data_IF_201016970599
#
_entry.id   IF_201016970599
#
_cell.length_a   1.000
_cell.length_b   1.000
_cell.length_c   1.000
_cell.angle_alpha   90.00
_cell.angle_beta   90.00
_cell.angle_gamma   90.00
#
_symmetry.space_group_name_H-M   'P 1'
#
loop_
_entity.id
_entity.type
_entity.pdbx_description
1 polymer ?
#
# COMPACT_ATOMS: atom_id res chain seq x y z
N UNK A 1 18.38 -6.02 -11.22
CA UNK A 1 18.44 -5.53 -12.61
C UNK A 1 18.09 -3.72 -12.78
N UNK A 2 18.51 -3.25 -13.63
CA UNK A 2 17.90 -1.79 -13.69
C UNK A 2 16.32 -1.98 -14.00
N UNK A 3 15.06 -1.11 -14.06
CA UNK A 3 13.93 -1.27 -14.39
C UNK A 3 13.59 -0.23 -15.28
N UNK A 4 12.90 -0.13 -16.24
CA UNK A 4 12.45 1.09 -16.68
C UNK A 4 10.90 0.93 -16.23
N UNK A 5 10.63 2.42 -15.65
CA UNK A 5 9.11 2.52 -15.00
C UNK A 5 8.62 2.85 -16.05
N UNK A 6 7.41 1.94 -15.39
CA UNK A 6 6.08 1.52 -16.11
C UNK A 6 4.88 2.18 -15.20
N UNK A 7 4.71 3.18 -15.57
CA UNK A 7 3.43 4.09 -14.67
C UNK A 7 2.05 3.49 -14.53
N UNK A 8 1.46 2.94 -13.40
CA UNK A 8 0.22 2.21 -13.43
C UNK A 8 -0.58 2.78 -12.52
N UNK A 9 -0.27 3.36 -11.17
CA UNK A 9 -1.50 4.39 -10.65
C UNK A 9 -2.08 5.56 -11.25
N UNK A 10 -3.39 5.39 -11.17
CA UNK A 10 -4.10 6.58 -11.83
C UNK A 10 -4.10 7.68 -10.29
N UNK A 11 -4.45 8.98 -10.79
CA UNK A 11 -4.79 9.52 -9.93
C UNK A 11 -6.30 9.38 -8.57
N UNK A 12 -5.92 9.60 -7.48
CA UNK A 12 -7.11 9.25 -6.66
C UNK A 12 -8.41 10.15 -7.16
N UNK A 13 -9.77 9.74 -7.23
CA UNK A 13 -10.67 10.66 -7.05
C UNK A 13 -11.03 11.50 -5.51
N UNK A 14 -10.61 12.63 -5.15
CA UNK A 14 -10.54 13.42 -3.72
C UNK A 14 -11.75 13.99 -3.38
N UNK A 15 -12.88 13.56 -4.19
CA UNK A 15 -14.36 13.54 -3.83
C UNK A 15 -14.91 12.50 -3.77
N UNK A 16 -14.55 11.34 -4.04
CA UNK A 16 -14.79 9.96 -3.07
C UNK A 16 -14.77 9.22 -1.83
N UNK A 17 -15.77 9.00 -1.25
CA UNK A 17 -15.90 9.26 0.36
C UNK A 17 -14.96 7.91 0.61
N UNK A 18 -14.58 8.19 2.00
CA UNK A 18 -13.05 7.49 2.52
C UNK A 18 -13.34 7.22 4.17
N UNK A 19 -13.25 6.44 4.70
CA UNK A 19 -13.11 6.71 6.02
C UNK A 19 -11.16 7.16 6.43
N UNK A 20 -11.23 8.16 7.39
CA UNK A 20 -10.40 9.01 7.67
C UNK A 20 -9.73 7.69 9.19
N UNK A 21 -8.25 7.42 8.83
CA UNK A 21 -7.74 6.68 10.16
C UNK A 21 -7.60 6.97 12.01
N UNK A 22 -8.07 8.83 11.58
CA UNK A 22 -7.79 9.57 12.52
C UNK A 22 -9.55 9.67 12.99
N UNK A 23 -10.78 9.25 12.86
CA UNK A 23 -11.56 8.60 13.05
C UNK A 23 -12.21 7.74 13.74
N UNK A 24 -10.77 6.39 13.65
CA UNK A 24 -10.94 5.40 13.87
C UNK A 24 -9.93 5.00 15.06
N UNK A 25 -8.93 5.75 15.36
CA UNK A 25 -8.31 5.91 16.13
C UNK A 25 -8.69 6.17 17.34
N UNK A 26 -8.45 5.55 18.73
CA UNK A 26 -8.55 6.24 19.65
C UNK A 26 -7.99 7.29 20.39
N UNK A 27 -8.48 8.23 20.93
CA UNK A 27 -8.03 9.66 21.16
C UNK A 27 -6.67 9.40 22.26
N UNK A 28 -6.10 8.63 22.75
CA UNK A 28 -5.38 7.93 24.03
C UNK A 28 -4.29 7.14 22.98
N UNK A 29 -3.93 7.15 22.40
CA UNK A 29 -2.57 6.22 21.09
C UNK A 29 -1.60 6.90 22.02
N UNK A 30 -1.13 6.20 22.51
CA UNK A 30 0.76 6.51 22.75
C UNK A 30 1.52 7.42 21.30
N UNK A 31 2.59 8.18 21.48
CA UNK A 31 3.36 8.50 20.64
C UNK A 31 4.08 7.40 20.09
N UNK A 32 4.19 7.38 18.62
CA UNK A 32 4.70 6.60 18.15
C UNK A 32 6.47 6.02 18.46
N UNK A 33 6.26 4.81 18.58
CA UNK A 33 8.50 4.99 18.76
C UNK A 33 9.27 5.35 17.66
N UNK A 34 10.23 5.90 18.19
CA UNK A 34 11.18 6.58 17.26
C UNK A 34 11.97 6.06 15.52
N UNK A 35 11.73 4.51 16.00
CA UNK A 35 11.48 4.07 14.78
C UNK A 35 10.42 2.22 15.06
N UNK A 36 10.07 1.83 13.71
CA UNK A 36 9.94 0.59 13.76
C UNK A 36 9.75 0.31 12.18
N UNK A 37 10.01 -1.50 12.45
CA UNK A 37 10.51 -2.45 11.32
C UNK A 37 9.60 -3.25 11.00
N UNK A 38 8.49 -3.84 9.93
CA UNK A 38 8.16 -4.71 9.59
C UNK A 38 9.13 -6.00 8.24
N UNK A 39 9.37 -4.96 7.89
CA UNK A 39 10.55 -5.59 6.58
C UNK A 39 11.39 -6.66 6.94
N UNK A 40 11.98 -6.27 7.87
CA UNK A 40 13.15 -6.92 8.25
C UNK A 40 12.78 -8.95 8.09
N UNK A 41 11.63 -9.52 8.69
CA UNK A 41 11.24 -10.18 9.13
C UNK A 41 11.15 -11.17 7.56
N UNK A 42 10.93 -10.30 6.50
CA UNK A 42 10.53 -10.75 5.12
C UNK A 42 11.88 -11.18 4.23
N UNK A 43 12.75 -12.06 4.20
CA UNK A 43 13.33 -12.91 3.17
C UNK A 43 13.18 -11.90 1.85
N UNK A 44 14.53 -11.52 1.36
CA UNK A 44 14.66 -10.65 -0.19
C UNK A 44 14.36 -11.06 -1.05
N UNK A 45 14.03 -12.23 -1.43
CA UNK A 45 13.82 -13.19 -2.46
C UNK A 45 11.73 -12.94 -2.42
N UNK A 46 11.27 -13.28 -1.32
CA UNK A 46 9.88 -12.98 -1.24
C UNK A 46 9.27 -12.12 -1.93
N UNK A 47 10.01 -11.23 -1.83
CA UNK A 47 9.29 -9.68 -2.66
C UNK A 47 8.73 -9.80 -4.17
N UNK A 48 9.59 -10.51 -5.10
CA UNK A 48 9.33 -10.34 -6.08
C UNK A 48 8.56 -9.06 -7.12
N UNK A 49 9.00 -8.82 -8.31
CA UNK A 49 8.34 -8.46 -9.58
C UNK A 49 6.89 -7.85 -9.54
N UNK A 50 6.36 -9.19 -9.70
CA UNK A 50 4.80 -9.64 -9.28
C UNK A 50 4.18 -8.75 -10.84
N UNK A 51 5.03 -8.65 -11.62
CA UNK A 51 4.56 -8.10 -13.15
C UNK A 51 4.65 -6.83 -13.36
N UNK A 52 5.48 -5.87 -11.97
CA UNK A 52 5.52 -4.46 -12.15
C UNK A 52 6.74 -4.24 -13.53
N UNK A 53 7.79 -5.34 -14.08
CA UNK A 53 8.80 -5.46 -14.74
C UNK A 53 8.11 -4.89 -16.61
N UNK A 54 6.82 -5.72 -16.38
CA UNK A 54 6.43 -5.76 -17.41
C UNK A 54 4.98 -4.92 -17.93
N UNK A 55 4.28 -4.52 -17.11
CA UNK A 55 2.92 -3.83 -17.28
C UNK A 55 2.84 -2.64 -15.83
N UNK A 56 1.58 -2.01 -16.44
CA UNK A 56 1.58 -1.21 -15.04
C UNK A 56 0.47 -1.63 -13.80
N UNK A 57 0.90 -2.96 -13.43
CA UNK A 57 -0.02 -3.16 -12.43
C UNK A 57 0.67 -2.78 -10.87
N UNK A 58 1.41 -1.70 -10.97
CA UNK A 58 2.06 -1.46 -9.50
C UNK A 58 1.27 -1.49 -8.60
N UNK A 59 -0.24 -0.96 -8.58
CA UNK A 59 -1.34 -1.10 -7.61
C UNK A 59 -1.92 -3.07 -7.24
N UNK A 60 -1.48 -3.32 -7.84
CA UNK A 60 -1.78 -4.94 -7.46
C UNK A 60 -0.69 -5.62 -7.16
N UNK A 61 0.63 -5.68 -7.52
CA UNK A 61 2.00 -5.65 -7.10
C UNK A 61 2.22 -4.96 -5.24
N UNK A 62 1.95 -3.74 -5.61
CA UNK A 62 1.98 -3.10 -3.92
C UNK A 62 0.70 -4.07 -3.06
N UNK A 63 -0.51 -4.15 -3.80
CA UNK A 63 -1.52 -5.16 -2.55
C UNK A 63 -0.92 -6.23 -2.25
N UNK A 64 -0.41 -7.12 -3.20
CA UNK A 64 0.51 -8.20 -3.26
C UNK A 64 1.81 -8.50 -2.14
N UNK A 65 2.54 -7.38 -2.28
CA UNK A 65 3.62 -6.69 -1.17
C UNK A 65 3.32 -6.77 0.17
N UNK A 66 2.15 -6.04 0.54
CA UNK A 66 1.42 -5.69 1.96
C UNK A 66 1.05 -7.33 2.40
N UNK A 67 0.36 -8.11 1.37
CA UNK A 67 0.02 -9.47 1.92
C UNK A 67 1.11 -10.39 2.35
N UNK A 68 2.22 -10.29 1.40
CA UNK A 68 3.32 -11.01 1.99
C UNK A 68 4.06 -10.61 3.10
N UNK A 69 4.24 -9.65 3.17
CA UNK A 69 4.53 -8.83 4.19
C UNK A 69 4.01 -9.02 5.44
N UNK A 70 2.65 -8.77 5.56
CA UNK A 70 1.54 -8.75 6.70
C UNK A 70 1.81 -11.15 7.40
N UNK A 71 1.71 -11.60 6.70
CA UNK A 71 2.27 -13.08 6.47
C UNK A 71 3.40 -12.90 7.27
N UNK A 72 4.30 -12.78 6.70
CA UNK A 72 5.57 -13.21 7.34
C UNK A 72 5.78 -11.85 8.74
N UNK A 73 5.40 -11.02 8.63
CA UNK A 73 6.04 -10.45 9.67
C UNK A 73 4.42 -10.52 11.03
N UNK A 74 3.56 -11.03 10.59
CA UNK A 74 2.23 -11.20 11.75
C UNK A 74 1.83 -12.33 11.94
N UNK A 75 2.24 -13.28 10.75
CA UNK A 75 1.82 -14.62 10.79
C UNK A 75 2.89 -15.34 11.15
N UNK A 76 4.65 -15.30 10.90
CA UNK A 76 5.54 -15.87 10.89
C UNK A 76 5.75 -17.08 9.45
N UNK A 77 4.20 -16.97 8.90
CA UNK A 77 4.47 -17.79 7.54
C UNK A 77 4.50 -17.24 5.94
N UNK A 78 5.48 -17.96 5.22
CA UNK A 78 5.40 -17.81 4.10
C UNK A 78 3.75 -17.68 3.29
N UNK A 79 4.09 -16.65 2.35
CA UNK A 79 3.08 -16.57 1.48
C UNK A 79 3.21 -16.08 0.01
N UNK A 80 3.26 -16.90 -0.50
CA UNK A 80 3.98 -17.44 -2.45
C UNK A 80 2.68 -16.98 -3.06
N UNK A 81 2.91 -15.10 -3.54
CA UNK A 81 2.33 -14.66 -4.77
C UNK A 81 2.84 -14.71 -5.75
N UNK A 82 2.13 -14.51 -6.82
CA UNK A 82 3.27 -14.83 -8.42
C UNK A 82 3.26 -13.78 -9.09
N UNK A 83 3.57 -13.34 -10.10
CA UNK A 83 3.04 -12.80 -11.35
C UNK A 83 2.07 -12.94 -12.04
N UNK A 84 1.58 -14.36 -12.40
CA UNK A 84 0.12 -15.10 -13.02
C UNK A 84 -0.97 -14.32 -12.22
N UNK A 85 -0.71 -14.35 -10.83
CA UNK A 85 -2.09 -14.02 -9.33
C UNK A 85 -2.17 -12.46 -9.77
N UNK A 86 -0.85 -12.05 -9.97
CA UNK A 86 -0.85 -10.30 -10.02
C UNK A 86 -1.51 -9.63 -10.97
N UNK A 87 -1.00 -10.46 -12.47
CA UNK A 87 -2.05 -10.16 -14.01
C UNK A 87 -3.45 -10.37 -13.98
N UNK A 88 -3.71 -11.45 -13.55
CA UNK A 88 -5.06 -12.39 -13.51
C UNK A 88 -5.97 -11.31 -12.69
N UNK A 89 -5.27 -10.84 -11.82
CA UNK A 89 -6.72 -9.90 -10.93
C UNK A 89 -6.40 -8.64 -11.12
N UNK A 90 -5.20 -7.93 -12.07
CA UNK A 90 -4.79 -6.87 -12.45
C UNK A 90 -5.81 -6.77 -13.91
N UNK A 91 -6.18 -8.04 -14.67
CA UNK A 91 -7.40 -7.97 -15.56
C UNK A 91 -8.85 -7.69 -15.12
N UNK A 92 -9.20 -7.76 -13.76
CA UNK A 92 -10.55 -7.11 -13.48
C UNK A 92 -10.59 -5.46 -13.45
N UNK A 93 -9.44 -4.65 -13.47
CA UNK A 93 -9.67 -3.40 -14.23
C UNK A 93 -9.26 -3.18 -15.33
N UNK A 94 -9.33 -4.01 -16.78
CA UNK A 94 -9.25 -3.60 -18.01
C UNK A 94 -8.19 -4.02 -18.47
N UNK A 95 -6.77 -4.93 -18.08
CA UNK A 95 -6.07 -5.73 -18.42
C UNK A 95 -5.99 -6.50 -19.03
N UNK A 96 -5.79 -6.95 -20.46
CA UNK A 96 -5.80 -7.97 -21.49
C UNK A 96 -4.39 -8.79 -21.35
N UNK A 97 -3.90 -9.99 -20.74
CA UNK A 97 -2.77 -10.14 -21.54
C UNK A 97 -2.18 -10.47 -22.99
N UNK A 98 -1.49 -9.75 -23.83
CA UNK A 98 -1.15 -9.84 -25.68
C UNK A 98 -1.63 -8.20 -25.79
N UNK A 99 -2.50 -7.50 -25.02
CA UNK A 99 -3.01 -6.29 -25.61
C UNK A 99 -2.54 -5.37 -24.67
N UNK A 100 -1.41 -4.86 -25.17
CA UNK A 100 -0.59 -3.50 -24.61
C UNK A 100 -1.37 -2.28 -24.45
N UNK A 101 -1.97 -2.11 -25.43
CA UNK A 101 -3.48 -1.09 -25.34
C UNK A 101 -4.15 -1.03 -24.31
N UNK A 102 -4.50 -1.98 -23.48
CA UNK A 102 -5.36 -2.19 -22.48
C UNK A 102 -4.80 -2.69 -21.09
N UNK A 103 -3.49 -1.62 -20.88
CA UNK A 103 -2.45 -1.63 -20.05
C UNK A 103 -2.85 0.02 -19.10
N UNK A 104 -4.11 0.09 -18.55
CA UNK A 104 -3.89 1.51 -18.31
C UNK A 104 -3.89 2.14 -17.16
N UNK A 105 -3.65 1.10 -16.17
CA UNK A 105 -2.88 1.63 -14.84
C UNK A 105 -4.62 0.88 -13.74
N UNK A 106 -4.07 1.11 -12.61
CA UNK A 106 -5.43 1.38 -11.92
C UNK A 106 -5.71 2.39 -10.41
N UNK A 107 -6.70 2.77 -10.36
CA UNK A 107 -6.59 3.86 -8.96
C UNK A 107 -6.49 2.89 -7.54
N UNK A 108 -6.17 3.07 -6.79
CA UNK A 108 -6.04 2.72 -5.72
C UNK A 108 -6.85 2.19 -4.78
N UNK A 109 -7.82 3.53 -4.94
CA UNK A 109 -8.96 2.36 -3.99
C UNK A 109 -10.15 1.86 -4.58
N UNK A 110 -10.02 1.72 -6.32
CA UNK A 110 -10.28 0.70 -6.56
C UNK A 110 -10.07 -0.58 -6.30
N UNK A 111 -8.90 -0.62 -6.26
CA UNK A 111 -8.46 -1.94 -5.94
C UNK A 111 -8.32 -2.65 -4.57
N UNK A 112 -8.41 -1.50 -3.92
CA UNK A 112 -8.91 -1.97 -2.19
C UNK A 112 -10.33 -1.92 -2.31
N UNK A 113 -11.43 -1.16 -3.09
CA UNK A 113 -12.40 -1.45 -2.86
C UNK A 113 -12.84 -2.84 -3.72
N UNK A 114 -12.19 -3.36 -4.73
CA UNK A 114 -12.42 -4.45 -5.16
C UNK A 114 -12.02 -5.73 -4.65
N UNK A 115 -10.73 -5.72 -3.21
CA UNK A 115 -10.43 -6.69 -2.90
C UNK A 115 -11.38 -7.00 -1.52
N UNK A 116 -12.41 -5.76 -1.24
CA UNK A 116 -13.16 -5.71 -0.34
C UNK A 116 -14.18 -6.40 -0.36
N UNK A 117 -14.53 -6.44 -1.56
CA UNK A 117 -15.93 -7.02 -2.11
C UNK A 117 -15.60 -8.44 -2.72
N UNK A 118 -14.38 -8.58 -3.68
CA UNK A 118 -14.41 -9.85 -4.29
C UNK A 118 -13.58 -11.04 -3.60
N UNK A 119 -12.48 -10.36 -2.46
CA UNK A 119 -10.94 -10.90 -2.26
C UNK A 119 -9.77 -10.50 -3.35
N UNK A 120 -8.99 -10.76 -2.81
CA UNK A 120 -7.47 -11.41 -3.79
C UNK A 120 -7.06 -12.66 -3.09
N UNK A 121 -6.75 -13.80 -4.00
CA UNK A 121 -6.36 -14.90 -3.35
C UNK A 121 -7.20 -15.66 -2.66
N UNK A 122 -8.69 -15.47 -1.97
CA UNK A 122 -9.43 -16.04 -1.68
C UNK A 122 -9.30 -14.93 -0.07
N UNK A 123 -8.94 -14.08 0.17
CA UNK A 123 -8.67 -13.22 1.49
C UNK A 123 -9.56 -11.92 0.71
N UNK A 124 -10.25 -11.39 1.69
CA UNK A 124 -10.88 -9.92 1.69
C UNK A 124 -10.56 -9.06 2.86
N UNK A 125 -10.30 -8.04 2.30
CA UNK A 125 -9.91 -6.92 3.85
C UNK A 125 -11.31 -6.72 4.58
N UNK A 126 -10.81 -6.33 5.70
CA UNK A 126 -12.17 -5.79 6.30
C UNK A 126 -12.76 -4.36 6.23
N UNK A 127 -11.70 -3.57 5.71
CA UNK A 127 -12.07 -2.41 5.54
C UNK A 127 -10.56 -1.66 4.91
N UNK A 128 -11.05 -0.51 4.76
CA UNK A 128 -9.55 0.72 4.66
C UNK A 128 -9.85 1.77 4.78
N UNK A 129 -8.75 2.15 5.45
CA UNK A 129 -9.11 4.01 5.96
C UNK A 129 -7.77 4.52 5.63
N UNK A 130 -8.33 6.11 5.82
CA UNK A 130 -6.87 7.21 4.46
C UNK A 130 -6.26 7.41 5.73
N UNK A 131 -4.91 7.93 5.62
CA UNK A 131 -4.31 8.32 6.63
C UNK A 131 -4.21 10.06 5.78
N UNK A 132 -3.68 10.84 6.93
CA UNK A 132 -3.39 12.36 6.43
C UNK A 132 -1.72 11.98 5.86
N UNK A 133 -1.42 12.07 5.00
CA UNK A 133 -0.13 12.34 4.53
C UNK A 133 0.83 13.42 5.24
N UNK A 134 0.71 14.02 5.44
CA UNK A 134 1.38 15.55 5.34
C UNK A 134 1.17 15.19 7.18
N UNK A 135 0.58 14.33 7.87
CA UNK A 135 0.86 13.99 9.38
C UNK A 135 1.80 13.00 9.68
N UNK A 136 2.84 13.16 9.71
CA UNK A 136 4.09 12.18 10.03
C UNK A 136 3.81 11.16 11.14
N UNK A 137 3.05 11.72 12.41
CA UNK A 137 3.09 11.29 13.75
C UNK A 137 1.89 10.12 13.37
N UNK A 138 0.28 10.30 12.51
CA UNK A 138 -0.71 9.62 11.90
C UNK A 138 0.53 8.60 10.92
N UNK A 139 1.19 9.15 9.84
CA UNK A 139 1.86 7.88 8.87
C UNK A 139 2.59 6.87 10.02
N UNK A 140 2.98 7.62 10.63
CA UNK A 140 4.35 6.55 11.81
C UNK A 140 3.40 5.79 12.57
N UNK A 141 1.98 6.13 13.31
CA UNK A 141 1.63 5.67 13.83
C UNK A 141 0.75 3.90 13.05
N UNK A 142 0.12 4.64 11.65
CA UNK A 142 -0.18 3.77 10.91
C UNK A 142 0.67 2.54 10.92
N UNK A 143 1.74 2.86 10.39
CA UNK A 143 3.11 1.77 10.00
C UNK A 143 3.59 1.01 11.35
N UNK A 144 3.50 1.59 12.72
CA UNK A 144 3.89 0.78 13.97
C UNK A 144 2.62 -0.10 14.12
N UNK A 145 1.35 0.77 14.21
CA UNK A 145 0.50 -0.35 14.69
C UNK A 145 0.23 -1.49 13.49
N UNK A 146 0.30 -1.59 12.28
CA UNK A 146 -0.76 -1.72 10.97
C UNK A 146 0.17 -2.27 10.53
N UNK A 147 1.78 -2.09 10.44
CA UNK A 147 2.92 -3.09 9.46
C UNK A 147 2.46 -2.17 8.16
N UNK A 148 2.46 -2.71 7.07
CA UNK A 148 2.69 -2.45 6.06
C UNK A 148 1.38 -1.51 5.87
N UNK A 149 1.63 0.06 5.06
CA UNK A 149 0.46 0.42 4.82
C UNK A 149 0.99 0.73 2.99
N UNK A 150 -0.08 0.89 2.06
CA UNK A 150 -0.68 0.77 1.10
C UNK A 150 -0.80 2.46 0.48
N UNK A 151 0.56 2.61 -0.39
CA UNK A 151 0.53 4.15 -0.69
C UNK A 151 0.93 4.56 -2.39
N UNK A 152 0.04 5.52 -2.57
CA UNK A 152 0.36 6.05 -4.00
C UNK A 152 1.75 7.54 -4.00
N UNK A 153 2.62 7.26 -4.77
CA UNK A 153 3.46 8.44 -4.94
C UNK A 153 3.45 8.92 -6.70
N UNK A 154 4.46 9.54 -6.48
CA UNK A 154 4.79 10.08 -8.21
C UNK A 154 6.30 9.98 -8.11
N UNK A 155 6.56 9.40 -8.83
CA UNK A 155 7.91 9.15 -9.53
C UNK A 155 8.36 9.87 -10.70
N UNK A 156 9.51 9.78 -10.55
CA UNK A 156 10.32 11.14 -11.45
C UNK A 156 11.84 10.55 -11.76
N UNK A 157 11.90 10.77 -12.69
CA UNK A 157 13.46 10.51 -13.96
C UNK A 157 14.61 9.99 -12.21
N UNK A 158 14.87 10.92 -11.58
CA UNK A 158 15.85 10.71 -10.39
C UNK A 158 14.96 9.92 -9.61
N UNK A 159 14.43 9.56 -9.35
CA UNK A 159 13.94 8.37 -8.38
C UNK A 159 14.21 7.16 -9.21
N UNK A 160 14.03 6.77 -10.51
CA UNK A 160 14.16 6.31 -11.35
C UNK A 160 15.61 5.42 -11.41
N UNK A 161 16.36 7.00 -11.63
CA UNK A 161 17.70 6.52 -11.90
C UNK A 161 18.54 5.99 -10.30
N UNK A 162 18.19 6.95 -9.50
CA UNK A 162 18.31 6.41 -7.87
C UNK A 162 17.78 5.25 -7.28
N UNK A 163 17.27 4.36 -7.79
CA UNK A 163 17.14 2.97 -7.66
C UNK A 163 17.30 2.04 -8.67
N UNK A 164 18.12 2.56 -9.63
CA UNK A 164 18.36 2.11 -10.59
C UNK A 164 20.57 1.54 -10.09
N UNK A 165 20.70 3.08 -9.11
CA UNK A 165 21.86 2.86 -9.04
C UNK A 165 22.14 2.36 -7.70
N UNK A 166 21.26 2.00 -7.01
CA UNK A 166 21.09 1.81 -5.65
C UNK A 166 21.16 2.62 -4.98
N UNK A 167 20.75 3.78 -4.98
CA UNK A 167 20.02 4.92 -3.97
C UNK A 167 19.37 5.14 -3.43
N UNK A 168 19.57 6.09 -2.37
CA UNK A 168 18.28 6.38 -1.65
C UNK A 168 17.48 7.65 -2.22
N UNK A 169 16.11 7.31 -2.48
CA UNK A 169 15.20 7.97 -3.14
C UNK A 169 15.32 9.78 -2.18
N UNK A 170 16.09 10.44 -3.07
CA UNK A 170 15.56 11.77 -2.45
C UNK A 170 15.41 12.62 -2.86
N UNK A 171 14.97 13.75 -2.46
CA UNK A 171 14.28 15.18 -3.62
C UNK A 171 15.21 15.43 -4.85
N UNK A 172 14.97 15.10 -6.13
CA UNK A 172 16.16 15.92 -6.93
C UNK A 172 15.49 17.20 -7.79
N UNK A 173 16.06 18.53 -7.36
CA UNK A 173 15.41 19.52 -8.22
C UNK A 173 15.41 19.43 -9.55
N UNK A 174 14.15 19.97 -10.48
CA UNK A 174 14.09 19.81 -11.81
C UNK A 174 13.87 18.46 -12.69
N UNK A 175 13.49 17.47 -11.79
CA UNK A 175 13.57 15.76 -12.44
C UNK A 175 11.96 15.58 -13.13
N UNK A 176 11.87 15.67 -14.15
CA UNK A 176 10.55 15.28 -14.42
C UNK A 176 9.64 14.20 -14.23
N UNK A 177 8.79 14.69 -14.12
CA UNK A 177 7.73 13.07 -13.66
C UNK A 177 7.55 12.77 -14.50
N UNK A 178 7.75 10.73 -14.13
CA UNK A 178 7.49 9.88 -14.80
C UNK A 178 5.77 9.46 -14.84
N UNK A 179 5.20 9.59 -13.95
CA UNK A 179 4.12 9.27 -13.50
C UNK A 179 3.89 8.92 -11.95
N UNK A 180 2.38 8.49 -12.16
CA UNK A 180 2.01 7.85 -10.40
C UNK A 180 2.53 6.18 -10.80
N UNK A 181 2.89 6.04 -9.37
CA UNK A 181 3.15 4.37 -8.68
C UNK A 181 2.51 4.12 -7.24
N UNK A 182 2.35 3.12 -7.21
CA UNK A 182 2.24 2.48 -5.84
C UNK A 182 2.80 1.39 -5.35
N UNK A 183 3.13 1.42 -3.88
CA UNK A 183 4.48 0.70 -3.13
C UNK A 183 3.80 0.30 -2.09
N UNK A 184 4.36 -0.26 -1.28
CA UNK A 184 4.35 -0.10 0.48
C UNK A 184 4.85 0.57 1.13
N UNK A 185 4.76 1.33 2.48
CA UNK A 185 5.66 1.57 3.25
C UNK A 185 5.31 0.70 4.95
N UNK A 186 6.63 0.16 5.52
CA UNK A 186 6.49 -1.14 6.59
C UNK A 186 7.64 -1.06 7.03
N UNK A 187 8.77 0.52 7.46
CA UNK A 187 9.58 0.40 8.18
C UNK A 187 9.80 2.31 7.79
N UNK A 188 9.95 2.99 9.12
CA UNK A 188 10.57 4.23 9.22
C UNK A 188 11.73 4.49 10.28
N UNK A 189 12.14 5.25 10.50
CA UNK A 189 13.11 5.84 11.20
C UNK A 189 13.45 7.66 11.43
N UNK A 190 14.06 7.73 12.05
CA UNK A 190 14.57 9.85 12.24
C UNK A 190 14.95 10.33 11.01
N UNK A 191 15.81 9.51 9.75
CA UNK A 191 15.89 9.66 8.60
C UNK A 191 14.84 9.72 7.32
N UNK A 192 14.02 8.21 7.52
CA UNK A 192 13.25 8.18 6.40
C UNK A 192 12.20 6.94 6.62
N UNK A 193 12.19 6.69 5.60
CA UNK A 193 10.98 5.52 5.48
C UNK A 193 11.79 4.30 4.41
N UNK A 194 11.14 3.04 4.81
CA UNK A 194 11.52 1.83 3.70
C UNK A 194 9.97 1.15 3.24
N UNK A 195 10.14 1.15 1.75
CA UNK A 195 9.26 0.96 0.76
C UNK A 195 9.26 -0.21 0.42
N UNK A 196 8.78 -0.94 0.12
CA UNK A 196 8.72 -2.28 -0.60
C UNK A 196 8.50 -1.97 -2.27
N UNK A 197 9.10 -1.77 -3.23
CA UNK A 197 8.62 -1.73 -4.71
C UNK A 197 9.34 -2.52 -5.57
N UNK A 198 9.39 -2.78 -6.89
CA UNK A 198 9.99 -3.56 -8.04
C UNK A 198 10.94 -4.63 -7.27
N UNK A 199 10.32 -5.66 -6.80
CA UNK A 199 10.93 -6.64 -5.66
C UNK A 199 11.82 -6.90 -4.70
N UNK A 200 12.00 -5.25 -4.26
CA UNK A 200 13.37 -5.18 -3.44
C UNK A 200 12.47 -4.16 -2.13
N UNK A 201 13.09 -3.70 -1.09
CA UNK A 201 13.63 -2.82 -0.46
C UNK A 201 14.15 -1.41 -0.26
N UNK A 202 13.13 -0.31 -0.70
CA UNK A 202 13.41 0.77 -1.45
C UNK A 202 13.60 2.18 -0.04
N UNK A 203 14.76 1.82 0.03
CA UNK A 203 15.25 3.47 1.39
C UNK A 203 14.55 4.75 0.37
N UNK A 204 13.75 5.83 1.40
CA UNK A 204 13.46 7.25 0.95
C UNK A 204 13.19 8.36 1.97
N UNK A 205 13.91 9.23 1.74
CA UNK A 205 13.92 10.19 2.73
C UNK A 205 12.23 10.94 3.52
N UNK A 206 12.19 10.90 3.99
CA UNK A 206 11.11 12.44 4.61
C UNK A 206 10.69 13.36 3.89
N UNK A 207 12.07 14.19 3.38
CA UNK A 207 11.85 14.83 2.58
C UNK A 207 11.24 14.42 1.03
N UNK A 208 11.46 13.28 0.59
CA UNK A 208 11.33 12.77 -0.71
C UNK A 208 9.74 13.04 -0.99
N UNK A 209 9.32 11.63 0.57
CA UNK A 209 7.97 11.86 1.02
C UNK A 209 7.10 12.95 1.25
N UNK A 210 7.38 14.14 1.45
CA UNK A 210 6.52 15.10 1.28
C UNK A 210 6.12 16.12 0.49
N UNK A 211 6.99 15.03 -0.63
CA UNK A 211 6.82 15.71 -2.16
C UNK A 211 6.17 15.10 -3.04
N UNK A 212 6.41 13.56 -3.07
CA UNK A 212 5.89 13.20 -3.79
C UNK A 212 4.83 11.83 -3.52
N UNK A 213 4.40 12.20 -1.88
CA UNK A 213 3.42 11.17 -1.29
C UNK A 213 2.38 11.51 -1.99
N UNK A 214 1.39 10.97 -2.29
CA UNK A 214 -0.09 11.26 -2.94
C UNK A 214 -0.97 11.05 -1.84
N UNK A 215 -1.12 9.74 -1.52
CA UNK A 215 -2.40 8.97 -0.62
C UNK A 215 -1.83 8.02 0.09
N UNK A 216 -2.41 7.61 1.43
CA UNK A 216 -1.55 6.13 1.84
C UNK A 216 -3.06 5.62 2.96
N UNK A 217 -3.23 4.47 2.52
CA UNK A 217 -4.09 3.42 3.53
C UNK A 217 -3.53 2.77 4.38
N UNK A 218 -4.21 2.75 5.41
CA UNK A 218 -4.18 1.77 6.17
C UNK A 218 -5.27 0.11 5.59
N UNK A 219 -4.51 -0.83 5.43
CA UNK A 219 -6.06 -1.86 5.12
C UNK A 219 -5.90 -2.76 6.35
N UNK A 220 -6.91 -3.18 6.51
CA UNK A 220 -7.36 -3.52 7.58
C UNK A 220 -7.43 -5.69 7.24
N UNK A 221 -6.74 -6.73 7.23
CA UNK A 221 -6.62 -7.40 6.58
C UNK A 221 -7.13 -9.17 7.94
N UNK A 222 -7.74 -9.38 8.50
CA UNK A 222 -8.13 -10.13 9.52
C UNK A 222 -7.01 -11.18 9.11
N UNK A 223 -6.62 -12.26 8.16
CA UNK A 223 -5.43 -12.66 8.23
C UNK A 223 -4.53 -12.86 8.02
N UNK A 224 -4.04 -11.61 7.47
CA UNK A 224 -2.50 -11.22 8.40
C UNK A 224 -2.47 -10.58 9.65
N UNK A 225 -3.64 -10.16 9.81
CA UNK A 225 -3.22 -9.26 10.86
C UNK A 225 -3.30 -9.54 12.32
N UNK A 226 -4.89 -10.22 12.84
CA UNK A 226 -4.58 -10.47 14.13
C UNK A 226 -3.66 -11.92 14.96
N UNK A 227 -3.43 -11.68 15.93
CA UNK A 227 -3.04 -12.32 17.09
C UNK A 227 -4.03 -13.80 16.88
N UNK A 228 -3.79 -15.14 16.35
CA UNK A 228 -4.59 -16.24 16.71
C UNK A 228 -4.77 -16.68 17.91
N UNK A 229 -4.18 -16.24 18.39
CA UNK A 229 -4.99 -16.68 20.23
C UNK A 229 -5.72 -15.72 20.60
N UNK A 230 -5.66 -14.43 20.64
CA UNK A 230 -6.40 -13.50 21.11
C UNK A 230 -7.65 -12.58 20.20
N UNK A 231 -7.77 -12.76 19.04
CA UNK A 231 -8.29 -12.02 18.16
C UNK A 231 -8.36 -10.95 18.02
N UNK A 232 -7.37 -10.26 18.03
CA UNK A 232 -7.23 -8.97 18.55
C UNK A 232 -6.09 -8.34 17.59
N UNK A 233 -6.12 -7.56 17.10
CA UNK A 233 -4.92 -6.06 16.65
C UNK A 233 -3.97 -5.43 18.05
N UNK A 234 -2.88 -5.50 17.04
CA UNK A 234 -1.81 -4.90 18.26
C UNK A 234 -2.78 -3.48 18.84
N UNK A 235 -3.03 -2.87 18.18
CA UNK A 235 -3.60 -1.29 18.58
C UNK A 235 -5.07 -1.80 19.14
N UNK A 236 -5.40 -2.54 19.55
CA UNK A 236 -6.40 -2.93 20.44
C UNK A 236 -8.02 -2.24 19.65
N UNK A 237 -7.89 -2.35 18.78
CA UNK A 237 -9.01 -1.60 17.63
C UNK A 237 -10.08 -3.28 18.10
N UNK A 238 -11.47 -2.43 17.75
CA UNK A 238 -12.58 -3.38 17.92
C UNK A 238 -13.15 -3.03 16.22
N UNK A 239 -12.57 -4.56 15.47
CA UNK A 239 -12.90 -4.76 13.95
C UNK A 239 -14.56 -4.70 13.79
N UNK A 240 -15.08 -5.44 14.55
CA UNK A 240 -16.62 -5.31 14.22
C UNK A 240 -16.95 -3.86 14.56
N UNK A 241 -16.58 -3.00 15.74
CA UNK A 241 -17.08 -1.15 14.91
C UNK A 241 -16.69 -1.16 13.52
N UNK A 242 -15.22 -1.04 13.69
CA UNK A 242 -14.71 -0.66 12.47
C UNK A 242 -15.37 -0.99 10.95
N UNK A 243 -15.75 -2.49 11.05
CA UNK A 243 -16.65 -3.22 9.76
C UNK A 243 -18.13 -2.42 9.65
N UNK A 244 -18.62 -2.43 10.89
CA UNK A 244 -20.04 -1.18 10.72
C UNK A 244 -20.30 0.06 10.08
N UNK A 245 -18.70 1.02 10.69
CA UNK A 245 -18.98 2.19 10.12
C UNK A 245 -18.17 1.91 8.77
N UNK A 246 -17.57 1.23 8.25
CA UNK A 246 -17.35 1.32 6.99
C UNK A 246 -18.35 0.97 6.21
N UNK A 247 -19.11 -0.55 6.46
CA UNK A 247 -20.50 -0.54 5.95
C UNK A 247 -21.50 0.78 5.97
N UNK A 248 -20.96 1.56 6.84
CA UNK A 248 -22.53 2.27 7.29
C UNK A 248 -22.11 3.91 6.16
N UNK A 249 -20.86 3.96 5.83
CA UNK A 249 -19.77 4.82 4.95
C UNK A 249 -20.13 4.26 3.73
N UNK A 250 -20.37 2.87 3.35
CA UNK A 250 -20.22 2.88 1.87
C UNK A 250 -22.15 2.55 1.32
N UNK A 251 -22.56 2.64 1.97
CA UNK A 251 -23.95 2.27 2.46
C UNK A 251 -24.44 3.93 2.04
N UNK A 252 -24.10 4.98 2.16
CA UNK A 252 -24.26 6.27 2.57
C UNK A 252 -24.15 6.61 1.19
N UNK A 253 -22.93 6.20 0.69
CA UNK A 253 -22.79 6.57 -0.52
C UNK A 253 -23.36 6.36 -2.15
N UNK A 254 -23.96 5.20 -1.83
CA UNK A 254 -24.99 4.17 -2.67
C UNK A 254 -25.84 4.67 -2.76
N UNK A 255 -26.23 5.59 -1.80
CA UNK A 255 -27.67 6.73 -1.58
C UNK A 255 -27.68 7.75 -2.34
N UNK A 256 -26.49 7.92 -2.16
CA UNK A 256 -26.08 9.90 -2.97
C UNK A 256 -25.58 10.07 -4.09
N UNK A 257 -25.56 8.47 -4.73
CA UNK A 257 -24.97 8.22 -6.49
C UNK A 257 -26.50 7.69 -7.09
N UNK A 258 -27.48 7.71 -6.61
CA UNK A 258 -28.76 7.29 -7.57
C UNK A 258 -29.89 8.46 -7.96
#
# INVERSE_FOLDING_TARGET
MPITFRGGRLPHDTNRPHLKLSRVLTTDLAAPPASADWLTPVPADAWGMLGNDQVGDCTVAALAHKRIGDAYAGQRRPLNINTADCLKYYGHFGYRPGDPSTDRGAVCQDVLSYWHRRGFLGEKNLAYTRINIDDHTELKQAINLFGQIYVGVTITQAAEDQFNGDEIWDVSRRSPQLGGHCITLGAYDRKGLDAVTWGCVQRLTWRWWDVYGDEAWVVFNPADFLDPTTGRDRAGLDLVTLRADYSNLTSRSLVLGA
#
